data_IF_162812664791
#
_entry.id   IF_162812664791
#
_cell.length_a   1.000
_cell.length_b   1.000
_cell.length_c   1.000
_cell.angle_alpha   90.00
_cell.angle_beta   90.00
_cell.angle_gamma   90.00
#
_symmetry.space_group_name_H-M   'P 1'
#
loop_
_entity.id
_entity.type
_entity.pdbx_description
1 polymer ?
#
# COMPACT_ATOMS: atom_id res chain seq x y z
N UNK A 1 43.88 -18.37 31.51
CA UNK A 1 44.83 -19.24 30.94
C UNK A 1 44.09 -19.63 29.69
N UNK A 2 45.25 -19.81 28.85
CA UNK A 2 45.33 -20.79 27.73
C UNK A 2 44.03 -20.06 26.26
N UNK A 3 44.22 -19.29 25.40
CA UNK A 3 43.66 -18.87 24.03
C UNK A 3 43.55 -19.98 23.72
N UNK A 4 43.01 -20.35 22.74
CA UNK A 4 43.25 -21.12 20.83
C UNK A 4 42.35 -20.38 20.04
N UNK A 5 43.23 -19.42 19.07
CA UNK A 5 43.48 -18.85 17.91
C UNK A 5 42.92 -20.48 16.67
N UNK A 6 42.32 -20.39 16.35
CA UNK A 6 42.08 -20.97 14.73
C UNK A 6 41.73 -20.30 13.96
N UNK A 7 42.80 -20.09 12.84
CA UNK A 7 43.03 -19.67 11.40
C UNK A 7 42.82 -20.36 10.63
N UNK A 8 42.12 -20.31 9.35
CA UNK A 8 42.24 -21.22 8.45
C UNK A 8 41.97 -20.25 6.71
N UNK A 9 42.68 -20.44 5.92
CA UNK A 9 43.37 -19.85 4.90
C UNK A 9 42.37 -20.14 3.88
N UNK A 10 42.38 -18.88 3.26
CA UNK A 10 42.12 -18.38 1.64
C UNK A 10 42.39 -19.61 0.98
N UNK A 11 41.16 -19.93 -0.15
CA UNK A 11 42.18 -20.63 -1.29
C UNK A 11 40.95 -20.01 -2.58
N UNK A 12 41.57 -19.52 -3.84
CA UNK A 12 41.37 -18.71 -4.54
C UNK A 12 41.71 -19.82 -5.62
N UNK A 13 40.26 -19.80 -6.46
CA UNK A 13 40.41 -20.71 -8.13
C UNK A 13 40.39 -19.55 -9.24
N UNK A 14 40.82 -19.00 -10.02
CA UNK A 14 40.64 -18.84 -11.05
C UNK A 14 40.71 -20.03 -12.02
N UNK A 15 39.23 -19.79 -12.95
CA UNK A 15 39.83 -20.50 -13.88
C UNK A 15 38.84 -19.62 -15.40
N UNK A 16 39.62 -19.11 -16.19
CA UNK A 16 39.57 -18.45 -17.79
C UNK A 16 39.56 -19.49 -18.88
N UNK A 17 38.22 -19.67 -19.60
CA UNK A 17 38.80 -19.95 -21.11
C UNK A 17 37.94 -19.44 -21.68
N UNK A 18 37.73 -18.65 -22.69
CA UNK A 18 38.20 -18.20 -23.94
C UNK A 18 37.46 -18.81 -25.23
N UNK A 19 36.85 -18.35 -25.82
CA UNK A 19 36.57 -18.27 -27.26
C UNK A 19 36.27 -19.04 -28.78
N UNK A 20 35.50 -19.08 -29.12
CA UNK A 20 35.51 -19.22 -30.64
C UNK A 20 34.41 -18.68 -31.43
N UNK A 21 35.06 -17.98 -32.58
CA UNK A 21 34.23 -16.91 -33.73
C UNK A 21 33.30 -18.10 -34.68
N UNK A 22 32.64 -18.16 -35.13
CA UNK A 22 32.12 -18.87 -36.24
C UNK A 22 31.04 -17.71 -37.12
N UNK A 23 31.89 -17.26 -38.37
CA UNK A 23 30.99 -16.79 -39.45
C UNK A 23 30.28 -17.76 -40.54
N UNK A 24 29.11 -17.65 -41.41
CA UNK A 24 28.72 -18.13 -42.28
C UNK A 24 27.24 -18.03 -42.93
N UNK A 25 27.02 -17.22 -43.72
CA UNK A 25 26.75 -16.18 -44.80
C UNK A 25 25.67 -17.28 -45.58
N UNK A 26 24.45 -15.92 -46.46
CA UNK A 26 23.94 -16.57 -47.61
C UNK A 26 22.62 -17.27 -47.02
N UNK A 27 21.25 -17.16 -48.08
CA UNK A 27 20.48 -16.44 -48.73
C UNK A 27 19.53 -16.52 -49.31
N UNK A 28 18.26 -16.19 -50.06
CA UNK A 28 17.37 -16.48 -51.06
C UNK A 28 16.09 -15.99 -50.31
N UNK A 29 15.68 -15.35 -51.43
CA UNK A 29 14.54 -14.69 -51.50
C UNK A 29 13.25 -14.80 -51.68
N UNK A 30 11.96 -14.52 -51.73
CA UNK A 30 10.70 -14.71 -52.22
C UNK A 30 9.67 -14.74 -51.64
N UNK A 31 8.80 -12.91 -51.36
CA UNK A 31 7.91 -12.40 -52.15
C UNK A 31 7.48 -13.17 -52.82
N UNK A 32 5.49 -12.29 -51.86
CA UNK A 32 4.38 -12.38 -52.49
C UNK A 32 3.51 -11.51 -51.50
N UNK A 33 3.30 -10.40 -51.86
CA UNK A 33 2.31 -9.20 -51.95
C UNK A 33 0.49 -9.42 -51.05
N UNK A 34 0.71 -8.48 -50.74
CA UNK A 34 -0.80 -7.74 -49.90
C UNK A 34 -2.21 -8.05 -51.03
N UNK A 35 -3.09 -7.90 -50.54
CA UNK A 35 -4.12 -6.92 -51.30
C UNK A 35 -4.52 -6.00 -50.13
N UNK A 36 -4.77 -4.67 -50.75
CA UNK A 36 -5.32 -3.34 -50.12
C UNK A 36 -7.02 -3.40 -49.47
N UNK A 37 -7.16 -2.46 -48.94
CA UNK A 37 -8.31 -1.66 -48.00
C UNK A 37 -9.30 -1.46 -49.28
N UNK A 38 -10.40 -1.42 -48.65
CA UNK A 38 -11.29 0.36 -48.89
C UNK A 38 -10.76 1.14 -47.53
N UNK A 39 -10.93 2.18 -47.74
CA UNK A 39 -11.59 3.71 -47.23
C UNK A 39 -13.10 3.47 -47.05
N UNK A 40 -13.50 3.54 -45.87
CA UNK A 40 -14.60 5.25 -45.64
C UNK A 40 -14.40 5.92 -44.64
N UNK A 41 -14.46 7.05 -45.25
CA UNK A 41 -14.62 7.91 -44.17
C UNK A 41 -16.02 8.51 -43.17
N UNK A 42 -15.87 8.43 -42.32
CA UNK A 42 -16.34 9.47 -41.34
C UNK A 42 -16.29 10.63 -40.21
N UNK A 43 -16.58 11.71 -40.82
CA UNK A 43 -15.59 12.86 -40.34
C UNK A 43 -16.93 13.18 -38.66
N UNK A 44 -15.98 13.87 -37.21
CA UNK A 44 -16.88 14.09 -36.81
C UNK A 44 -16.71 13.98 -35.30
N UNK A 45 -16.01 15.36 -34.47
CA UNK A 45 -15.74 15.92 -33.21
C UNK A 45 -14.69 15.11 -32.74
N UNK A 46 -13.46 15.84 -32.81
CA UNK A 46 -12.47 15.89 -31.88
C UNK A 46 -12.27 17.81 -31.48
N UNK A 47 -12.69 17.65 -30.24
CA UNK A 47 -12.32 19.04 -29.64
C UNK A 47 -13.25 18.93 -27.90
N UNK A 48 -12.08 19.02 -26.94
CA UNK A 48 -12.44 18.79 -26.05
C UNK A 48 -11.34 18.59 -25.01
N UNK A 49 -10.31 17.57 -25.40
CA UNK A 49 -9.56 17.09 -24.37
C UNK A 49 -8.11 17.27 -24.33
N UNK A 50 -7.59 18.39 -25.19
CA UNK A 50 -6.13 18.67 -25.58
C UNK A 50 -5.83 19.93 -24.28
N UNK A 51 -6.61 20.14 -23.78
CA UNK A 51 -6.49 22.05 -23.14
C UNK A 51 -5.70 21.43 -21.52
N UNK A 52 -6.20 20.32 -20.70
CA UNK A 52 -5.68 19.99 -20.12
C UNK A 52 -4.79 19.09 -19.58
N UNK A 53 -3.68 18.90 -20.56
CA UNK A 53 -2.88 17.75 -20.88
C UNK A 53 -1.55 18.67 -21.10
N UNK A 54 -2.09 19.80 -21.98
CA UNK A 54 -0.94 21.08 -22.22
C UNK A 54 -0.35 21.77 -21.38
N UNK A 55 -0.91 22.40 -20.26
CA UNK A 55 -1.07 22.79 -19.13
C UNK A 55 -0.42 22.87 -18.13
N UNK A 56 -0.39 21.27 -18.02
CA UNK A 56 0.32 20.03 -17.03
C UNK A 56 2.12 20.39 -17.49
N UNK A 57 2.02 20.75 -18.35
CA UNK A 57 3.21 20.08 -19.13
C UNK A 57 4.62 21.35 -19.15
N UNK A 58 3.37 22.90 -19.25
CA UNK A 58 4.59 24.10 -19.11
C UNK A 58 4.24 24.25 -17.27
N UNK A 59 5.97 24.24 -17.23
CA UNK A 59 6.70 24.42 -15.76
C UNK A 59 7.17 22.93 -15.15
N UNK A 60 7.17 21.99 -15.86
CA UNK A 60 7.78 20.73 -15.30
C UNK A 60 9.39 20.76 -14.94
N UNK A 61 9.45 21.72 -16.03
CA UNK A 61 11.23 21.55 -15.93
C UNK A 61 11.92 22.66 -14.95
N UNK A 62 10.55 23.83 -14.51
CA UNK A 62 11.13 24.99 -13.30
C UNK A 62 11.23 24.11 -12.08
N UNK A 63 10.63 22.30 -11.73
CA UNK A 63 11.00 22.53 -10.79
C UNK A 63 11.99 21.40 -10.39
N UNK A 64 12.79 21.75 -9.41
CA UNK A 64 14.43 20.57 -8.85
C UNK A 64 14.58 20.14 -7.89
N UNK A 65 14.89 19.04 -7.20
CA UNK A 65 16.12 18.98 -6.06
C UNK A 65 15.29 17.65 -5.79
N UNK A 66 15.17 17.03 -4.33
CA UNK A 66 15.15 15.55 -3.97
C UNK A 66 13.74 15.98 -3.32
N UNK A 67 12.78 15.50 -3.58
CA UNK A 67 12.18 14.75 -2.56
C UNK A 67 11.54 13.99 -1.52
N UNK A 68 11.76 14.02 -0.38
CA UNK A 68 11.54 12.19 0.72
C UNK A 68 10.59 12.01 1.08
N UNK A 69 9.85 10.77 0.22
CA UNK A 69 8.68 10.10 1.04
C UNK A 69 8.65 9.36 2.09
N UNK A 70 7.71 8.99 3.34
CA UNK A 70 7.69 8.17 3.76
C UNK A 70 6.80 7.15 3.73
N UNK A 71 6.45 6.02 3.22
CA UNK A 71 5.35 4.98 2.57
C UNK A 71 5.41 4.11 4.00
N UNK A 72 3.95 3.61 3.86
CA UNK A 72 3.83 2.06 4.46
C UNK A 72 3.11 1.62 3.21
N UNK A 73 3.13 2.13 2.06
CA UNK A 73 2.96 1.59 0.78
C UNK A 73 4.09 0.10 0.23
N UNK A 74 4.03 -0.82 -0.32
CA UNK A 74 4.67 -1.98 -0.84
C UNK A 74 5.82 -0.76 -2.01
N UNK A 75 6.76 -1.18 -1.76
CA UNK A 75 8.34 -1.00 -2.55
C UNK A 75 7.85 -0.53 -3.71
N UNK A 76 7.32 -1.56 -4.37
CA UNK A 76 7.23 -1.96 -6.25
C UNK A 76 6.07 -1.05 -6.51
N UNK A 77 4.80 -0.64 -5.59
CA UNK A 77 4.34 0.65 -5.79
C UNK A 77 4.72 1.73 -6.36
N UNK A 78 5.71 2.34 -4.77
CA UNK A 78 6.50 3.00 -4.61
C UNK A 78 7.55 3.06 -5.94
N UNK A 79 7.79 2.57 -6.81
CA UNK A 79 9.18 2.68 -7.50
C UNK A 79 8.05 2.95 -8.95
N UNK A 80 7.19 2.35 -9.09
CA UNK A 80 6.09 2.86 -10.14
C UNK A 80 5.44 4.00 -10.15
N UNK A 81 5.51 4.61 -9.46
CA UNK A 81 5.04 5.79 -8.98
C UNK A 81 6.11 7.04 -9.31
N UNK A 82 7.74 6.77 -8.66
CA UNK A 82 8.56 7.21 -8.92
C UNK A 82 8.84 7.47 -10.18
N UNK A 83 9.11 6.15 -11.07
CA UNK A 83 9.10 6.15 -12.39
C UNK A 83 8.29 7.33 -13.24
N UNK A 84 6.82 7.42 -13.13
CA UNK A 84 5.94 8.06 -13.61
C UNK A 84 6.31 9.56 -13.05
N UNK A 85 6.37 9.78 -11.87
CA UNK A 85 7.00 11.22 -11.13
C UNK A 85 8.29 11.67 -11.72
N UNK A 86 9.17 11.11 -12.20
CA UNK A 86 10.56 11.69 -12.51
C UNK A 86 10.46 11.63 -13.84
N UNK A 87 9.45 10.89 -14.62
CA UNK A 87 9.28 11.07 -15.83
C UNK A 87 8.37 12.35 -16.06
N UNK A 88 7.47 12.53 -15.44
CA UNK A 88 6.77 14.15 -15.67
C UNK A 88 7.36 15.27 -15.38
N UNK A 89 8.43 15.12 -14.02
CA UNK A 89 9.23 16.29 -13.48
C UNK A 89 10.61 15.84 -13.63
N UNK A 90 11.24 16.07 -14.75
CA UNK A 90 12.69 15.26 -15.15
C UNK A 90 13.83 16.19 -14.51
N UNK A 91 13.41 16.75 -13.02
CA UNK A 91 14.53 17.51 -12.67
C UNK A 91 14.58 17.55 -11.19
N UNK A 92 13.39 16.44 -11.03
CA UNK A 92 13.10 16.60 -9.71
C UNK A 92 13.07 14.91 -9.32
N UNK A 93 13.77 14.28 -8.56
CA UNK A 93 14.00 13.26 -7.60
C UNK A 93 13.34 12.95 -6.47
N UNK A 94 12.46 11.67 -6.68
CA UNK A 94 11.93 10.92 -5.30
C UNK A 94 12.69 10.00 -4.79
N UNK A 95 12.79 10.31 -3.38
CA UNK A 95 13.40 9.20 -2.64
C UNK A 95 12.97 8.66 -1.66
N UNK A 96 13.08 7.86 -1.13
CA UNK A 96 11.55 7.30 0.16
C UNK A 96 12.43 6.16 0.44
N UNK A 97 11.76 6.11 2.01
CA UNK A 97 11.50 5.44 2.94
C UNK A 97 10.63 4.47 3.20
N UNK A 98 10.53 3.48 2.79
CA UNK A 98 9.73 2.10 2.56
C UNK A 98 9.57 1.35 4.14
N UNK A 99 8.83 1.26 4.73
CA UNK A 99 8.55 1.03 6.38
C UNK A 99 7.08 0.57 6.68
N UNK A 100 6.79 -0.17 7.75
CA UNK A 100 5.28 -0.26 8.59
C UNK A 100 5.07 1.16 9.10
N UNK A 101 3.75 1.50 8.67
CA UNK A 101 3.02 2.49 9.58
C UNK A 101 3.62 2.46 10.81
N UNK A 102 3.92 2.22 11.73
CA UNK A 102 4.82 2.22 13.15
C UNK A 102 6.14 2.63 13.00
N UNK A 103 6.85 2.00 12.08
CA UNK A 103 8.50 2.31 11.83
C UNK A 103 8.31 4.10 10.96
N UNK A 104 7.62 4.17 10.47
CA UNK A 104 7.83 5.26 9.81
C UNK A 104 7.14 6.67 10.86
N UNK A 105 6.09 6.48 11.36
CA UNK A 105 5.78 7.26 12.78
C UNK A 105 6.78 7.59 13.76
N UNK A 106 7.36 5.97 14.07
CA UNK A 106 8.67 6.64 15.15
C UNK A 106 9.48 7.24 14.48
N UNK A 107 9.72 7.23 13.38
CA UNK A 107 11.01 7.72 12.77
C UNK A 107 10.64 9.39 12.81
N UNK A 108 9.24 10.16 12.20
CA UNK A 108 8.70 11.39 12.32
C UNK A 108 8.76 11.78 13.76
N UNK A 109 8.50 10.98 14.73
CA UNK A 109 8.39 11.66 16.43
C UNK A 109 9.62 11.61 16.67
N UNK A 110 10.58 11.08 15.97
CA UNK A 110 12.09 11.04 16.54
C UNK A 110 12.34 12.79 15.80
N UNK A 111 12.57 12.43 14.38
CA UNK A 111 12.67 13.97 13.58
C UNK A 111 12.05 15.11 13.96
N UNK A 112 10.99 15.17 14.88
CA UNK A 112 10.34 15.99 15.64
C UNK A 112 10.96 16.48 17.15
N UNK A 113 11.11 15.52 17.59
CA UNK A 113 11.76 15.59 18.96
C UNK A 113 13.25 16.10 18.89
N UNK A 114 14.07 15.90 17.80
CA UNK A 114 15.35 16.24 17.49
C UNK A 114 15.50 17.89 16.76
N UNK A 115 14.25 18.51 16.28
CA UNK A 115 14.16 19.73 15.58
C UNK A 115 14.45 19.50 14.26
N UNK A 116 15.02 18.54 13.44
CA UNK A 116 15.19 18.53 11.84
C UNK A 116 14.36 17.20 11.77
N UNK A 117 13.40 17.25 10.47
CA UNK A 117 12.86 16.68 9.35
C UNK A 117 13.21 16.50 8.80
N UNK A 118 13.39 15.24 8.11
CA UNK A 118 13.76 15.06 6.75
C UNK A 118 12.78 14.44 6.02
N UNK A 119 11.42 14.05 6.68
CA UNK A 119 10.54 13.87 5.77
C UNK A 119 9.79 14.40 4.79
N UNK A 120 9.38 15.25 3.46
CA UNK A 120 9.04 15.60 3.17
C UNK A 120 7.39 15.48 2.58
N UNK A 121 6.77 14.27 2.59
CA UNK A 121 5.78 13.19 2.41
C UNK A 121 5.61 12.63 3.43
N UNK A 122 4.37 12.81 3.98
CA UNK A 122 4.41 10.55 4.92
C UNK A 122 2.84 10.31 4.09
N UNK A 123 2.96 9.16 3.67
CA UNK A 123 1.69 8.40 3.20
C UNK A 123 1.85 6.95 3.61
N UNK A 124 1.02 7.08 4.62
CA UNK A 124 0.66 5.74 5.70
C UNK A 124 -0.58 5.09 5.58
N UNK A 125 -0.91 3.87 6.15
CA UNK A 125 -1.90 3.10 6.24
C UNK A 125 -1.80 3.17 7.64
N UNK A 126 -2.53 4.44 8.46
CA UNK A 126 -3.13 4.52 9.88
C UNK A 126 -3.45 6.28 9.90
N UNK A 127 -4.55 6.20 9.66
CA UNK A 127 -5.53 7.42 9.31
C UNK A 127 -5.35 8.47 11.18
N UNK A 128 -5.38 7.26 12.08
CA UNK A 128 -5.06 7.92 13.76
C UNK A 128 -3.66 8.92 13.88
N UNK A 129 -3.02 7.96 12.84
CA UNK A 129 -1.34 8.40 13.32
C UNK A 129 -1.08 9.72 12.37
N UNK A 130 -1.84 10.10 11.81
CA UNK A 130 -1.89 11.41 11.09
C UNK A 130 -2.81 12.38 11.76
N UNK A 131 -3.75 12.41 12.36
CA UNK A 131 -4.91 12.67 13.39
C UNK A 131 -3.90 13.70 14.39
N UNK A 132 -3.43 12.83 15.00
CA UNK A 132 -2.19 12.78 16.05
C UNK A 132 -1.45 13.92 16.06
N UNK A 133 -0.69 13.25 14.35
CA UNK A 133 0.42 14.44 13.91
C UNK A 133 -0.26 15.76 13.61
N UNK A 134 -1.53 15.58 13.28
CA UNK A 134 -2.41 17.22 13.24
C UNK A 134 -2.55 17.79 14.30
N UNK A 135 -2.88 17.26 15.55
CA UNK A 135 -3.29 17.72 17.09
C UNK A 135 -1.69 17.80 17.24
N UNK A 136 -0.87 17.65 17.74
CA UNK A 136 0.62 17.82 18.04
C UNK A 136 0.95 18.78 17.52
N UNK A 137 0.18 19.50 16.01
CA UNK A 137 1.01 20.85 15.45
C UNK A 137 1.84 20.67 14.06
N UNK A 138 2.47 19.02 13.89
CA UNK A 138 3.34 18.03 13.17
C UNK A 138 3.28 18.46 11.73
N UNK A 139 1.83 19.12 11.43
CA UNK A 139 1.65 18.65 10.06
C UNK A 139 1.14 20.23 9.11
N UNK A 140 1.86 20.89 8.52
CA UNK A 140 1.27 21.51 7.61
C UNK A 140 -0.04 21.61 6.18
N UNK A 141 -1.01 22.37 6.48
CA UNK A 141 -2.31 22.43 6.11
C UNK A 141 -1.88 22.89 4.52
N UNK A 142 -2.07 21.98 3.26
CA UNK A 142 -2.77 21.72 2.26
C UNK A 142 -3.53 21.61 1.45
N UNK A 143 -4.38 21.95 0.88
CA UNK A 143 -5.52 21.91 0.01
C UNK A 143 -5.39 21.27 -1.87
N UNK A 144 -4.82 20.87 -1.71
CA UNK A 144 -4.70 19.79 -3.53
C UNK A 144 -6.21 20.12 -4.24
N UNK A 145 -5.93 20.59 -5.49
CA UNK A 145 -7.09 20.96 -6.20
C UNK A 145 -7.62 19.03 -6.44
N UNK A 146 -6.80 18.13 -6.30
CA UNK A 146 -7.46 17.26 -6.96
C UNK A 146 -7.99 16.52 -5.61
N UNK A 147 -8.30 16.77 -4.10
CA UNK A 147 -9.10 16.11 -3.30
C UNK A 147 -10.23 16.73 -3.35
N UNK A 148 -10.63 17.88 -3.87
CA UNK A 148 -12.14 18.46 -3.89
C UNK A 148 -13.38 17.52 -3.97
N UNK A 149 -12.28 16.56 -4.91
CA UNK A 149 -14.13 15.11 -5.33
C UNK A 149 -13.95 14.49 -4.38
N UNK A 150 -12.90 14.46 -3.50
CA UNK A 150 -12.42 13.44 -2.39
C UNK A 150 -13.76 13.15 -1.55
N UNK A 151 -14.61 12.23 -0.91
CA UNK A 151 -15.43 12.32 0.28
C UNK A 151 -15.05 12.51 1.34
N UNK A 152 -15.50 13.45 2.33
CA UNK A 152 -15.36 13.93 3.87
C UNK A 152 -14.87 13.31 4.70
N UNK A 153 -15.53 12.21 4.69
CA UNK A 153 -14.36 11.03 5.26
C UNK A 153 -13.49 10.75 5.26
N UNK A 154 -13.03 10.92 4.31
CA UNK A 154 -11.34 10.18 3.83
C UNK A 154 -10.25 11.56 3.63
N UNK A 155 -10.29 12.73 4.12
CA UNK A 155 -10.02 13.98 4.52
C UNK A 155 -10.11 14.79 5.53
N UNK A 156 -9.65 15.29 5.62
CA UNK A 156 -9.45 16.26 7.01
C UNK A 156 -9.86 17.59 6.27
N UNK A 157 -10.85 18.25 6.90
CA UNK A 157 -11.71 19.62 6.76
C UNK A 157 -10.63 20.75 6.12
N UNK A 158 -9.61 20.65 7.28
CA UNK A 158 -9.00 21.95 7.50
C UNK A 158 -7.56 21.64 6.29
N UNK A 159 -7.19 20.65 5.61
CA UNK A 159 -6.21 20.47 4.61
C UNK A 159 -5.06 19.50 5.35
N UNK A 160 -5.21 19.16 6.63
CA UNK A 160 -4.05 18.79 6.88
C UNK A 160 -3.24 17.15 6.42
N UNK A 161 -4.22 16.42 6.14
CA UNK A 161 -4.26 15.24 5.32
C UNK A 161 -4.99 15.48 4.48
N UNK A 162 -4.72 14.02 3.59
CA UNK A 162 -6.15 13.68 2.80
C UNK A 162 -5.71 12.08 2.32
N UNK A 163 -6.55 11.02 2.11
CA UNK A 163 -6.55 9.80 2.01
C UNK A 163 -6.36 9.72 0.57
N UNK A 164 -5.31 8.96 0.32
CA UNK A 164 -4.84 8.90 -1.35
C UNK A 164 -5.02 7.49 -1.83
N UNK A 165 -5.39 6.57 -1.16
CA UNK A 165 -5.83 5.19 -1.38
C UNK A 165 -6.60 4.64 -0.27
N UNK A 166 -7.44 3.82 -0.99
CA UNK A 166 -8.26 2.81 0.16
C UNK A 166 -7.42 1.83 -0.36
N UNK A 167 -7.27 0.88 1.50
CA UNK A 167 -6.94 -0.46 1.23
C UNK A 167 -8.03 -1.29 2.23
N UNK A 168 -8.31 -2.36 1.99
CA UNK A 168 -9.52 -3.22 2.73
C UNK A 168 -8.87 -4.72 3.09
N UNK A 169 -9.44 -4.95 4.23
CA UNK A 169 -9.00 -5.57 5.68
C UNK A 169 -10.09 -6.86 4.44
N UNK A 170 -9.47 -8.38 4.46
CA UNK A 170 -10.10 -9.83 4.57
C UNK A 170 -9.14 -10.93 4.71
N UNK A 171 -9.89 -11.70 4.35
CA UNK A 171 -8.87 -12.96 4.25
C UNK A 171 -8.22 -13.42 3.40
N UNK A 172 -7.05 -13.59 3.76
CA UNK A 172 -5.79 -14.34 3.22
C UNK A 172 -6.02 -15.77 3.35
N UNK A 173 -5.94 -16.68 2.12
CA UNK A 173 -5.76 -18.12 2.63
C UNK A 173 -5.18 -18.79 1.70
N UNK A 174 -4.08 -19.62 2.11
CA UNK A 174 -3.38 -21.05 1.22
C UNK A 174 -4.24 -21.65 0.43
N UNK A 175 -3.84 -21.82 -0.85
CA UNK A 175 -4.68 -22.70 -2.02
C UNK A 175 -4.07 -23.85 -1.74
N UNK A 176 -2.91 -23.93 -1.25
CA UNK A 176 -2.28 -25.66 -1.17
C UNK A 176 -2.45 -26.09 0.09
N UNK A 177 -3.33 -25.39 0.92
CA UNK A 177 -3.96 -26.50 2.39
C UNK A 177 -5.23 -25.79 2.81
N UNK A 178 -6.12 -25.00 1.93
CA UNK A 178 -7.01 -24.22 2.21
C UNK A 178 -7.79 -24.54 0.73
N UNK A 179 -9.09 -25.09 1.01
CA UNK A 179 -10.15 -24.87 -0.85
C UNK A 179 -10.70 -23.48 -0.34
N UNK A 180 -11.07 -23.03 -1.61
CA UNK A 180 -11.92 -21.62 -2.01
C UNK A 180 -13.05 -21.38 -0.49
N UNK A 181 -13.98 -23.21 -1.08
CA UNK A 181 -14.99 -22.89 -0.10
C UNK A 181 -15.03 -23.31 1.35
N UNK A 182 -13.66 -23.73 2.01
CA UNK A 182 -13.50 -24.08 2.83
C UNK A 182 -12.71 -22.92 3.71
N UNK A 183 -12.53 -21.55 2.94
CA UNK A 183 -11.94 -20.40 3.68
C UNK A 183 -13.14 -19.16 3.57
N UNK A 184 -12.95 -18.58 4.88
CA UNK A 184 -14.32 -18.14 5.52
C UNK A 184 -14.83 -16.69 4.59
N UNK A 185 -15.88 -16.36 4.53
CA UNK A 185 -16.11 -15.00 4.27
C UNK A 185 -16.51 -13.74 5.04
N UNK A 186 -16.04 -14.16 6.56
CA UNK A 186 -16.53 -13.11 7.51
C UNK A 186 -15.08 -13.45 8.71
N UNK A 187 -15.19 -12.87 9.49
CA UNK A 187 -14.17 -12.64 10.70
C UNK A 187 -14.70 -14.26 11.80
N UNK A 188 -16.05 -14.40 11.74
CA UNK A 188 -16.56 -15.52 12.47
C UNK A 188 -15.91 -16.66 11.92
N UNK A 189 -15.86 -17.29 10.79
CA UNK A 189 -15.63 -17.85 10.17
C UNK A 189 -14.00 -18.34 10.68
N UNK A 190 -13.01 -17.82 11.09
CA UNK A 190 -11.59 -17.61 11.89
C UNK A 190 -11.77 -18.33 12.84
N UNK A 191 -13.08 -18.62 13.81
CA UNK A 191 -13.19 -19.26 15.02
C UNK A 191 -13.18 -20.82 15.06
N UNK A 192 -13.51 -21.44 13.38
CA UNK A 192 -13.54 -22.71 12.56
C UNK A 192 -12.76 -23.49 13.10
N UNK A 193 -13.16 -24.85 13.91
CA UNK A 193 -12.21 -26.13 14.26
C UNK A 193 -10.89 -26.41 13.20
N UNK A 194 -11.29 -25.75 12.26
CA UNK A 194 -10.11 -26.71 11.13
C UNK A 194 -9.32 -25.51 10.88
N UNK A 195 -9.57 -24.67 11.78
CA UNK A 195 -7.91 -23.53 11.56
C UNK A 195 -7.44 -23.48 12.72
N UNK A 196 -7.70 -24.70 13.69
CA UNK A 196 -7.03 -24.19 15.29
C UNK A 196 -5.52 -24.19 14.95
N UNK A 197 -4.76 -23.07 15.45
CA UNK A 197 -3.18 -23.19 15.17
C UNK A 197 -2.90 -22.99 14.06
N UNK A 198 -3.50 -22.43 13.25
CA UNK A 198 -3.17 -22.88 11.43
C UNK A 198 -3.39 -20.92 10.92
N UNK A 199 -3.48 -20.17 11.85
CA UNK A 199 -3.89 -18.65 11.77
C UNK A 199 -3.09 -17.63 11.92
N UNK A 200 -2.90 -16.59 10.92
CA UNK A 200 -1.65 -15.49 11.55
C UNK A 200 -2.44 -14.43 11.15
N UNK A 201 -2.02 -12.86 11.76
CA UNK A 201 -2.23 -11.83 12.18
C UNK A 201 -1.25 -10.63 12.05
N UNK A 202 -1.16 -9.36 11.20
CA UNK A 202 -0.11 -8.75 11.85
C UNK A 202 -0.56 -8.33 12.80
N UNK A 203 0.71 -7.70 13.49
CA UNK A 203 0.64 -7.13 15.22
C UNK A 203 -0.08 -5.67 14.86
N UNK A 204 -0.69 -5.26 15.26
CA UNK A 204 -1.47 -4.02 15.16
C UNK A 204 -0.19 -2.84 15.63
N UNK A 205 0.58 -3.22 16.79
CA UNK A 205 1.54 -1.90 16.74
C UNK A 205 2.48 -1.81 16.07
N UNK A 206 2.68 -2.38 14.86
CA UNK A 206 3.54 -2.06 13.54
C UNK A 206 2.74 -1.58 12.60
N UNK A 207 1.37 -1.70 12.25
CA UNK A 207 0.53 -2.06 11.46
C UNK A 207 -0.35 -1.00 11.75
N UNK A 208 -1.07 -0.03 11.00
CA UNK A 208 -2.19 0.99 11.24
C UNK A 208 -3.84 0.66 10.57
N UNK A 209 -3.45 -0.48 9.40
CA UNK A 209 -4.00 -1.34 8.82
C UNK A 209 -4.77 -2.27 10.26
N UNK A 210 -4.18 -3.12 10.38
CA UNK A 210 -4.91 -3.94 11.46
C UNK A 210 -5.21 -3.78 12.70
N UNK A 211 -4.15 -2.02 13.27
CA UNK A 211 -4.45 -1.92 14.61
C UNK A 211 -6.39 -0.93 14.34
N UNK A 212 -6.64 -0.37 13.29
CA UNK A 212 -8.10 -0.16 12.51
C UNK A 212 -9.21 -1.40 12.26
N UNK A 213 -8.73 -2.42 12.21
CA UNK A 213 -9.36 -3.93 12.04
C UNK A 213 -9.74 -4.24 13.48
N UNK A 214 -8.81 -4.29 14.67
CA UNK A 214 -9.05 -4.25 15.64
C UNK A 214 -9.63 -3.07 16.24
N UNK A 215 -9.60 -1.87 16.23
CA UNK A 215 -10.97 -1.01 16.77
C UNK A 215 -11.81 -1.50 15.86
N UNK A 216 -12.25 -1.58 14.76
CA UNK A 216 -13.24 -2.14 13.97
C UNK A 216 -14.27 -3.08 14.49
N UNK A 217 -13.44 -4.12 15.04
CA UNK A 217 -14.14 -5.22 15.11
C UNK A 217 -14.29 -5.10 16.65
N UNK A 218 -13.54 -4.12 17.58
CA UNK A 218 -13.95 -4.43 18.75
C UNK A 218 -14.97 -3.37 19.51
N UNK A 219 -15.07 -2.96 18.58
CA UNK A 219 -16.57 -1.61 18.38
C UNK A 219 -17.88 -2.34 17.50
N UNK A 220 -17.74 -3.24 17.36
CA UNK A 220 -18.81 -3.83 16.34
C UNK A 220 -19.47 -5.10 17.75
N UNK A 221 -20.78 -5.17 17.32
CA UNK A 221 -21.59 -5.44 18.58
C UNK A 221 -21.63 -6.89 17.87
N UNK A 222 -21.01 -7.57 17.31
CA UNK A 222 -20.84 -9.06 17.15
C UNK A 222 -19.30 -9.67 17.19
N UNK A 223 -18.45 -8.64 17.46
CA UNK A 223 -17.21 -9.62 18.22
C UNK A 223 -17.09 -8.92 19.14
N UNK A 224 -16.58 -7.56 19.21
CA UNK A 224 -15.92 -7.03 20.79
C UNK A 224 -14.73 -7.64 21.12
N UNK A 225 -14.48 -7.42 22.09
CA UNK A 225 -12.90 -8.14 22.34
C UNK A 225 -13.03 -9.52 22.96
N UNK A 226 -13.95 -10.32 23.42
CA UNK A 226 -14.27 -11.46 23.40
C UNK A 226 -13.89 -12.43 22.16
N UNK A 227 -14.22 -12.07 20.83
CA UNK A 227 -13.81 -12.45 19.63
C UNK A 227 -12.02 -12.25 19.64
N UNK A 228 -11.01 -11.80 20.51
CA UNK A 228 -9.96 -11.46 19.96
C UNK A 228 -9.54 -12.49 21.57
N UNK A 229 -10.17 -12.45 22.40
CA UNK A 229 -9.70 -14.03 23.36
C UNK A 229 -9.95 -14.88 23.20
N UNK A 230 -10.43 -14.98 22.12
CA UNK A 230 -11.29 -16.56 21.06
C UNK A 230 -10.30 -16.87 20.16
N UNK A 231 -9.56 -15.74 19.36
CA UNK A 231 -8.50 -16.15 18.18
C UNK A 231 -7.29 -16.20 19.20
N UNK A 232 -6.87 -15.57 20.39
CA UNK A 232 -5.84 -16.02 21.07
C UNK A 232 -5.96 -17.38 21.13
N UNK A 233 -6.72 -18.21 21.98
CA UNK A 233 -7.44 -19.65 22.10
C UNK A 233 -7.63 -20.40 20.58
N UNK A 234 -7.53 -19.47 19.48
CA UNK A 234 -7.75 -20.04 18.66
C UNK A 234 -6.29 -20.47 18.23
N UNK A 235 -5.30 -20.30 18.63
CA UNK A 235 -3.87 -20.47 18.15
C UNK A 235 -3.39 -18.95 17.07
N UNK A 236 -4.15 -18.28 17.26
CA UNK A 236 -3.74 -17.15 16.15
C UNK A 236 -2.43 -16.75 16.06
N UNK A 237 -1.20 -16.45 15.40
CA UNK A 237 0.17 -16.17 15.38
C UNK A 237 0.34 -14.60 14.77
N UNK A 238 1.85 -14.06 15.47
CA UNK A 238 1.75 -12.49 15.21
C UNK A 238 3.02 -11.91 14.30
N UNK A 239 2.97 -11.85 13.49
CA UNK A 239 3.61 -11.37 12.27
C UNK A 239 3.96 -9.81 12.38
N UNK A 240 4.94 -9.10 12.17
CA UNK A 240 5.54 -7.88 11.96
C UNK A 240 5.21 -7.34 11.31
N UNK A 241 4.80 -7.76 9.98
CA UNK A 241 3.91 -6.75 8.46
C UNK A 241 3.47 -7.85 7.91
N UNK A 242 2.53 -7.30 7.25
CA UNK A 242 1.74 -7.92 6.30
C UNK A 242 2.27 -8.88 4.86
N UNK A 243 3.66 -8.38 4.74
CA UNK A 243 4.72 -9.37 3.92
C UNK A 243 5.11 -10.64 4.73
N UNK A 244 5.06 -10.68 6.08
CA UNK A 244 5.08 -11.54 6.58
C UNK A 244 4.36 -12.45 6.66
N UNK A 245 3.43 -12.16 6.83
CA UNK A 245 1.65 -12.78 6.89
C UNK A 245 1.41 -13.20 5.49
N UNK A 246 1.66 -12.42 4.21
CA UNK A 246 1.44 -13.65 3.58
C UNK A 246 2.40 -14.90 2.97
N UNK A 247 4.06 -14.94 3.52
CA UNK A 247 4.48 -15.49 3.19
C UNK A 247 4.49 -16.57 3.98
N UNK A 248 4.06 -16.21 5.59
CA UNK A 248 3.41 -17.04 5.91
C UNK A 248 2.25 -18.65 5.55
N UNK A 249 1.39 -17.50 5.42
CA UNK A 249 0.35 -17.99 4.37
C UNK A 249 0.61 -19.13 3.01
N UNK A 250 1.49 -18.03 2.41
CA UNK A 250 1.94 -18.58 0.86
C UNK A 250 3.11 -19.99 1.29
N UNK A 251 3.38 -20.16 1.76
CA UNK A 251 4.77 -20.89 2.15
C UNK A 251 3.81 -22.39 2.74
N UNK A 252 2.43 -22.04 3.32
CA UNK A 252 1.46 -23.44 4.25
C UNK A 252 1.91 -23.56 5.05
N UNK A 253 2.87 -22.55 5.86
CA UNK A 253 2.68 -22.84 7.67
C UNK A 253 1.52 -22.05 8.16
N UNK A 254 0.90 -21.31 7.54
CA UNK A 254 -0.84 -21.11 8.01
C UNK A 254 -1.62 -21.62 6.91
N UNK A 255 -3.21 -21.99 6.93
CA UNK A 255 -4.04 -22.17 6.27
C UNK A 255 -4.86 -20.83 5.76
N UNK A 256 -4.76 -19.59 6.44
CA UNK A 256 -5.60 -18.14 6.51
C UNK A 256 -4.82 -17.18 7.41
N UNK A 257 -5.10 -15.91 7.46
CA UNK A 257 -4.96 -14.90 8.06
C UNK A 257 -5.65 -13.58 7.82
N UNK A 258 -5.42 -12.67 8.29
CA UNK A 258 -6.04 -11.32 8.01
C UNK A 258 -5.36 -10.88 7.10
N UNK A 259 -5.52 -10.31 6.06
CA UNK A 259 -4.94 -10.06 4.71
C UNK A 259 -4.94 -8.97 4.47
N UNK A 260 -4.46 -8.02 3.37
CA UNK A 260 -4.83 -6.81 2.73
C UNK A 260 -5.06 -7.05 1.06
N UNK A 261 -5.96 -6.30 0.87
CA UNK A 261 -6.77 -7.11 -0.42
C UNK A 261 -5.38 -6.99 -1.88
N UNK A 262 -4.71 -5.65 -2.26
CA UNK A 262 -3.89 -5.58 -3.24
C UNK A 262 -2.55 -6.72 -2.54
N UNK A 263 -2.38 -6.59 -1.60
CA UNK A 263 -0.82 -7.06 -1.54
C UNK A 263 -0.99 -8.44 -1.52
N UNK A 264 -2.64 -9.41 -1.05
CA UNK A 264 -2.62 -10.60 -1.33
C UNK A 264 -3.12 -10.68 -3.05
N UNK A 265 -3.87 -9.73 -3.50
CA UNK A 265 -3.81 -10.05 -5.16
C UNK A 265 -2.47 -9.85 -5.72
N UNK A 266 -1.80 -8.72 -5.57
CA UNK A 266 -0.48 -8.67 -6.49
C UNK A 266 0.21 -10.41 -6.47
N UNK A 267 0.43 -10.66 -5.15
CA UNK A 267 1.09 -11.85 -5.13
C UNK A 267 0.62 -13.04 -5.92
N UNK A 268 -1.19 -13.01 -5.37
CA UNK A 268 -1.56 -14.04 -6.70
C UNK A 268 -1.48 -14.07 -8.14
N UNK A 269 -1.41 -12.67 -8.61
CA UNK A 269 -0.88 -12.39 -9.75
C UNK A 269 0.27 -12.67 -10.21
N UNK A 270 1.14 -12.48 -9.28
CA UNK A 270 2.68 -13.54 -9.37
C UNK A 270 2.90 -14.57 -9.46
N UNK A 271 1.40 -15.48 -8.80
CA UNK A 271 1.44 -16.96 -9.09
C UNK A 271 1.76 -17.23 -7.77
N UNK A 272 2.27 -16.76 -6.42
CA UNK A 272 1.62 -16.99 -5.15
C UNK A 272 0.50 -18.08 -5.32
N UNK A 273 0.62 -19.01 -4.31
CA UNK A 273 -0.54 -20.08 -3.82
C UNK A 273 -1.54 -19.12 -2.57
N UNK A 274 -1.64 -18.37 -3.33
CA UNK A 274 -3.06 -17.64 -2.16
C UNK A 274 -4.14 -17.52 -2.94
N UNK A 275 -5.37 -17.22 -2.25
CA UNK A 275 -6.55 -16.40 -2.52
C UNK A 275 -7.40 -15.88 -1.46
N UNK A 276 -8.12 -14.71 -1.66
CA UNK A 276 -8.59 -13.69 -0.96
C UNK A 276 -9.99 -13.69 -0.91
N UNK A 277 -10.70 -13.61 -0.09
CA UNK A 277 -12.36 -13.06 0.03
C UNK A 277 -12.17 -11.76 0.83
N UNK A 278 -13.08 -10.98 0.11
CA UNK A 278 -13.54 -9.89 0.46
C UNK A 278 -14.54 -10.63 2.01
N UNK A 279 -14.62 -9.30 2.93
CA UNK A 279 -15.31 -9.59 3.73
C UNK A 279 -16.79 -9.63 3.88
N UNK A 280 -18.01 -9.44 4.66
CA UNK A 280 -18.97 -8.37 4.63
C UNK A 280 -18.64 -8.04 5.63
N UNK A 281 -17.72 -7.69 6.29
CA UNK A 281 -17.66 -6.71 7.10
C UNK A 281 -16.52 -6.13 7.10
N UNK A 282 -16.66 -5.54 6.10
CA UNK A 282 -15.52 -4.48 5.45
C UNK A 282 -14.92 -3.45 6.12
N UNK A 283 -13.91 -3.73 6.56
CA UNK A 283 -12.85 -3.27 7.19
C UNK A 283 -12.10 -2.06 6.27
N UNK A 284 -12.02 -0.68 6.34
CA UNK A 284 -11.91 0.05 4.89
C UNK A 284 -10.69 0.77 5.67
N UNK A 285 -9.40 0.99 5.55
CA UNK A 285 -8.71 2.07 5.65
C UNK A 285 -8.28 2.82 4.79
N UNK A 286 -8.58 4.42 4.52
CA UNK A 286 -8.13 5.31 3.96
C UNK A 286 -6.66 5.24 4.40
N UNK A 287 -5.50 5.68 3.25
CA UNK A 287 -4.39 6.09 3.40
C UNK A 287 -3.73 7.45 3.49
N UNK A 288 -3.54 7.89 4.28
CA UNK A 288 -3.92 9.56 4.02
C UNK A 288 -2.05 9.78 3.68
N UNK A 289 -2.06 11.06 2.90
CA UNK A 289 -0.77 11.18 2.89
C UNK A 289 -1.06 13.04 3.60
N UNK A 290 -0.09 13.55 4.50
CA UNK A 290 0.27 14.91 4.89
C UNK A 290 1.53 15.33 4.84
N UNK A 291 1.82 16.39 4.51
CA UNK A 291 3.55 17.03 4.48
C UNK A 291 3.76 17.54 5.88
N UNK A 292 4.72 17.34 6.68
CA UNK A 292 5.01 17.28 7.75
C UNK A 292 5.61 18.61 8.13
N UNK A 293 5.14 19.20 9.27
CA UNK A 293 5.84 20.95 9.71
C UNK A 293 7.44 20.68 9.56
N UNK A 294 7.77 21.77 8.65
CA UNK A 294 9.20 21.32 8.49
C UNK A 294 9.88 21.06 8.03
N UNK A 295 9.51 20.58 6.55
CA UNK A 295 9.34 19.67 5.38
C UNK A 295 10.57 20.46 4.98
N UNK A 296 12.10 19.81 4.22
CA UNK A 296 12.79 20.63 3.67
C UNK A 296 12.68 21.08 2.25
N UNK A 297 11.39 20.36 1.49
CA UNK A 297 11.30 20.85 0.48
C UNK A 297 9.69 21.29 0.18
N UNK A 298 8.81 21.84 0.61
CA UNK A 298 7.54 22.10 0.87
C UNK A 298 6.72 22.18 -0.49
N UNK A 299 7.74 22.74 -1.44
CA UNK A 299 7.21 23.08 -2.81
C UNK A 299 6.67 21.66 -3.08
N UNK A 300 7.90 21.09 -3.09
CA UNK A 300 8.18 19.34 -3.99
C UNK A 300 7.16 18.34 -3.39
N UNK A 301 7.26 18.86 -2.17
CA UNK A 301 6.19 17.95 -1.60
C UNK A 301 4.34 18.06 -1.82
N UNK A 302 4.33 19.01 -2.25
CA UNK A 302 2.75 20.00 -2.96
C UNK A 302 2.97 18.98 -4.31
N UNK A 303 4.21 18.99 -4.69
CA UNK A 303 4.03 18.55 -6.16
C UNK A 303 3.83 16.97 -6.07
N UNK A 304 4.51 16.41 -5.33
CA UNK A 304 4.46 14.80 -4.85
C UNK A 304 2.67 14.84 -4.85
N UNK A 305 2.27 15.37 -4.02
CA UNK A 305 0.79 15.21 -3.31
C UNK A 305 -0.04 15.26 -4.36
N UNK A 306 -0.12 16.18 -5.18
CA UNK A 306 -1.07 16.71 -6.24
C UNK A 306 -0.82 15.19 -7.31
N UNK A 307 0.55 15.02 -7.52
CA UNK A 307 0.52 14.10 -8.89
C UNK A 307 0.18 12.14 -7.88
N UNK A 308 0.07 12.20 -6.63
CA UNK A 308 -0.29 11.19 -6.19
C UNK A 308 -2.16 10.93 -6.10
N UNK A 309 -2.75 12.40 -5.94
CA UNK A 309 -3.90 12.48 -5.97
C UNK A 309 -3.96 12.42 -7.92
N UNK A 310 -3.29 12.82 -8.59
CA UNK A 310 -3.90 12.85 -9.88
C UNK A 310 -4.97 11.54 -10.56
N UNK A 311 -6.29 11.97 -11.12
CA UNK A 311 -7.05 10.88 -11.74
C UNK A 311 -5.55 9.85 -12.46
N UNK A 312 -5.38 10.99 -13.77
CA UNK A 312 -4.38 10.24 -14.78
C UNK A 312 -3.04 10.19 -14.26
N UNK A 313 -2.29 10.48 -12.76
CA UNK A 313 -1.30 10.42 -12.60
C UNK A 313 -0.90 8.81 -11.26
N UNK A 314 -0.82 9.26 -10.26
CA UNK A 314 -0.87 8.46 -9.29
C UNK A 314 -2.04 7.72 -8.81
N UNK A 315 -3.43 8.25 -9.55
CA UNK A 315 -4.77 6.93 -9.30
C UNK A 315 -4.58 5.86 -10.00
N UNK A 316 -3.91 6.33 -11.90
CA UNK A 316 -4.12 5.47 -12.88
C UNK A 316 -3.16 4.45 -12.49
N UNK A 317 -2.01 4.44 -11.96
CA UNK A 317 -0.89 3.55 -11.10
C UNK A 317 -1.02 3.30 -10.19
N UNK A 318 -1.82 3.09 -9.10
CA UNK A 318 -2.57 2.56 -8.01
C UNK A 318 -3.52 1.22 -8.56
N UNK A 319 -4.48 1.64 -9.32
CA UNK A 319 -5.27 0.61 -10.16
C UNK A 319 -4.29 -0.71 -10.62
N UNK A 320 -3.52 -0.07 -11.36
CA UNK A 320 -2.29 -1.38 -12.03
C UNK A 320 -1.93 -2.31 -11.13
N UNK A 321 -1.61 -2.04 -9.82
CA UNK A 321 -1.70 -2.72 -8.45
C UNK A 321 -2.33 -3.07 -7.51
N UNK A 322 -3.87 -2.93 -7.99
CA UNK A 322 -5.02 -3.84 -7.51
C UNK A 322 -5.64 -2.56 -6.38
N UNK A 323 -4.80 -1.97 -6.54
CA UNK A 323 -5.22 -0.58 -4.87
C UNK A 323 -6.51 0.39 -5.88
N UNK A 324 -7.32 0.25 -4.90
CA UNK A 324 -8.54 0.84 -5.00
C UNK A 324 -8.21 2.52 -4.69
N UNK A 325 -8.57 3.05 -5.77
CA UNK A 325 -8.43 4.76 -5.87
C UNK A 325 -9.20 5.48 -4.91
N UNK A 326 -8.84 6.53 -4.33
CA UNK A 326 -9.52 7.14 -3.82
C UNK A 326 -10.54 8.35 -4.64
N UNK A 327 -10.11 8.45 -5.74
CA UNK A 327 -11.02 9.53 -6.26
C UNK A 327 -11.78 8.35 -7.21
N UNK A 328 -12.95 8.57 -7.24
CA UNK A 328 -14.19 7.75 -8.12
C UNK A 328 -13.24 7.87 -9.56
N UNK A 329 -13.15 7.24 -10.28
CA UNK A 329 -12.86 6.85 -12.07
C UNK A 329 -13.83 6.30 -12.69
N UNK A 330 -13.83 6.86 -13.93
CA UNK A 330 -14.91 5.99 -14.89
C UNK A 330 -14.72 4.80 -15.23
N UNK A 331 -13.55 4.16 -15.15
CA UNK A 331 -12.80 2.91 -15.58
C UNK A 331 -12.37 2.10 -13.84
N UNK A 332 -12.55 1.65 -13.41
CA UNK A 332 -12.42 0.53 -12.44
C UNK A 332 -11.86 -0.70 -13.14
N UNK A 333 -10.76 -1.88 -12.61
CA UNK A 333 -10.46 -2.85 -13.21
C UNK A 333 -12.09 -3.62 -12.64
N UNK A 334 -12.54 -5.14 -13.35
CA UNK A 334 -13.08 -5.31 -12.80
C UNK A 334 -13.48 -6.00 -11.41
N UNK A 335 -14.28 -6.42 -10.54
CA UNK A 335 -14.23 -6.61 -9.17
C UNK A 335 -13.80 -5.42 -8.35
N UNK A 336 -13.11 -4.31 -9.02
CA UNK A 336 -12.88 -3.18 -7.82
C UNK A 336 -14.18 -2.00 -7.18
N UNK A 337 -14.23 -2.22 -6.19
CA UNK A 337 -15.30 -1.20 -6.00
C UNK A 337 -14.80 0.32 -5.86
N UNK A 338 -15.82 0.80 -6.04
CA UNK A 338 -15.90 2.69 -5.81
C UNK A 338 -15.43 3.34 -4.91
N UNK A 339 -14.76 3.75 -4.49
CA UNK A 339 -14.40 4.53 -2.75
C UNK A 339 -15.56 4.86 -2.30
N UNK A 340 -16.48 5.74 -3.13
CA UNK A 340 -17.76 6.04 -2.53
C UNK A 340 -18.68 4.73 -2.43
N UNK A 341 -18.57 3.71 -2.82
CA UNK A 341 -19.34 2.25 -2.21
C UNK A 341 -18.83 1.98 -1.04
N UNK A 342 -17.56 1.84 -1.16
CA UNK A 342 -16.93 1.17 -0.23
C UNK A 342 -16.98 2.17 1.49
N UNK A 343 -17.13 3.40 0.99
CA UNK A 343 -17.56 4.74 2.63
C UNK A 343 -18.60 4.08 3.14
N UNK A 344 -20.08 3.39 2.45
CA UNK A 344 -21.20 3.27 2.70
C UNK A 344 -21.27 1.93 2.94
N UNK A 345 -20.40 1.03 2.81
CA UNK A 345 -20.25 -0.66 3.13
C UNK A 345 -19.55 -1.35 4.14
N UNK A 346 -18.46 -0.22 4.38
CA UNK A 346 -17.82 -0.67 5.69
C UNK A 346 -17.96 -0.19 6.41
N UNK A 347 -17.55 -1.45 7.79
CA UNK A 347 -18.05 -0.53 9.17
C UNK A 347 -17.54 0.54 9.80
N UNK A 348 -18.31 1.34 10.67
CA UNK A 348 -17.77 2.92 10.84
C UNK A 348 -16.43 2.79 11.52
N UNK A 349 -15.47 3.37 11.50
CA UNK A 349 -14.38 3.69 12.25
C UNK A 349 -14.38 5.27 12.69
N UNK A 350 -14.59 5.41 13.96
CA UNK A 350 -14.03 7.01 14.46
C UNK A 350 -12.47 7.27 14.53
N UNK A 351 -11.99 7.54 13.69
CA UNK A 351 -10.83 7.56 13.37
C UNK A 351 -10.05 8.90 14.73
N UNK A 352 -10.66 9.50 14.96
CA UNK A 352 -10.76 10.87 16.31
C UNK A 352 -10.27 10.00 17.47
N UNK A 353 -11.81 8.73 17.79
CA UNK A 353 -11.70 8.12 18.85
C UNK A 353 -10.38 7.15 18.78
N UNK A 354 -10.33 6.42 17.59
CA UNK A 354 -9.27 5.53 17.40
C UNK A 354 -7.63 6.15 17.49
N UNK A 355 -7.75 7.51 17.54
CA UNK A 355 -5.91 8.28 17.81
C UNK A 355 -6.06 8.49 19.14
N UNK A 356 -7.23 8.83 19.85
CA UNK A 356 -7.03 8.90 21.38
C UNK A 356 -7.07 7.78 22.18
N UNK A 357 -7.73 6.91 21.62
CA UNK A 357 -7.22 5.53 22.55
C UNK A 357 -6.17 4.26 21.88
N UNK A 358 -5.80 5.04 20.99
CA UNK A 358 -4.77 4.06 20.19
C UNK A 358 -3.66 3.35 21.35
N UNK A 359 -3.18 3.70 22.38
CA UNK A 359 -2.64 3.19 23.31
C UNK A 359 -3.04 2.15 24.04
N UNK A 360 -3.84 2.77 24.80
CA UNK A 360 -4.67 2.13 25.66
C UNK A 360 -5.34 0.34 24.68
N UNK A 361 -5.87 0.68 23.33
CA UNK A 361 -6.17 -0.33 22.34
C UNK A 361 -4.78 -1.18 22.28
N UNK A 362 -4.00 -0.78 21.82
CA UNK A 362 -2.55 -2.05 21.80
C UNK A 362 -2.43 -2.35 23.05
N UNK A 363 -2.38 -1.77 24.47
CA UNK A 363 -2.08 -2.50 25.74
C UNK A 363 -2.84 -3.40 26.20
N UNK A 364 -4.21 -3.57 25.55
CA UNK A 364 -5.20 -4.61 25.95
C UNK A 364 -5.09 -5.38 24.60
N UNK A 365 -4.92 -4.85 23.62
CA UNK A 365 -4.65 -6.55 22.62
C UNK A 365 -2.99 -7.19 23.19
N UNK A 366 -2.00 -6.66 23.59
CA UNK A 366 -1.05 -6.85 23.97
C UNK A 366 -1.11 -7.63 25.10
N UNK A 367 -1.96 -7.58 26.14
CA UNK A 367 -2.07 -8.18 27.39
C UNK A 367 -2.77 -9.67 26.92
N UNK A 368 -4.02 -9.47 25.68
CA UNK A 368 -4.11 -10.79 25.28
C UNK A 368 -2.75 -11.76 24.64
N UNK A 369 -2.50 -11.31 23.72
CA UNK A 369 -1.49 -12.00 22.64
C UNK A 369 -0.31 -12.02 23.11
N UNK A 370 0.64 -11.53 24.00
CA UNK A 370 1.93 -11.36 24.37
C UNK A 370 2.33 -11.73 25.87
N UNK A 371 1.38 -12.12 26.48
CA UNK A 371 0.94 -12.38 28.14
C UNK A 371 0.63 -13.86 27.91
#
# INVERSE_FOLDING_TARGET
MKKRLVSITLATTMLLSLTACGSGNSGGAAGTAAPAAPETAAAGSEAGSEAGSQAAAEGAEDYKGTVMLYSSTDEGVIIALKEAFEKKYPNVTLDYYAATSGKCVTKLATEFQSGTVACDLAWLADPSAMITLKDDGNLLSYNSPYAEGIDGKFKDADGYYCGARLLLMGVTFSTATCSDEEAPTNYDGFLGESFKDQIVMTDPTGSGSTKALVYALTNDSNYGWEYFEKLKEQGVELQSSSGSTNNGIASGAYKLGFGVDYNTKNLMAEGSPLGWHDTKDIVAVPCPIGIPKGAPQEELAQLLYDFILDPEGGQAILTQYNITPIVDGDALPDGMMKASEIANLALPIDWVDLAAVSNELLDRFDAIFKN
#
